data_IF_106301019837
#
_entry.id   IF_106301019837
#
_cell.length_a   1.000
_cell.length_b   1.000
_cell.length_c   1.000
_cell.angle_alpha   90.00
_cell.angle_beta   90.00
_cell.angle_gamma   90.00
#
_symmetry.space_group_name_H-M   'P 1'
#
loop_
_entity.id
_entity.type
_entity.pdbx_description
1 polymer ?
#
# COMPACT_ATOMS: atom_id res chain seq x y z
N UNK A 1 -2.23 2.79 5.00
CA UNK A 1 -1.32 1.72 4.91
C UNK A 1 -0.16 1.49 5.80
N UNK A 2 0.08 0.32 5.77
CA UNK A 2 1.00 -0.11 6.28
C UNK A 2 2.21 -1.12 5.76
N UNK A 3 3.29 -0.84 5.87
CA UNK A 3 4.24 -1.17 4.98
C UNK A 3 5.06 -1.96 5.77
N UNK A 4 6.18 -3.72 5.83
CA UNK A 4 6.14 -4.37 6.20
C UNK A 4 7.87 -4.64 5.59
N UNK A 5 8.79 -4.81 5.73
CA UNK A 5 9.98 -5.67 5.73
C UNK A 5 10.90 -6.25 6.74
N UNK A 6 9.96 -7.61 5.63
CA UNK A 6 11.25 -9.12 6.51
C UNK A 6 10.39 -9.05 7.38
N UNK A 7 8.84 -8.82 7.67
CA UNK A 7 7.81 -9.10 8.68
C UNK A 7 7.70 -8.20 9.73
N UNK A 8 8.50 -7.29 9.71
CA UNK A 8 8.62 -5.99 10.31
C UNK A 8 7.98 -4.87 10.24
N UNK A 9 7.21 -3.87 10.80
CA UNK A 9 6.48 -2.90 10.26
C UNK A 9 7.23 -1.66 9.92
N UNK A 10 7.50 -1.35 9.05
CA UNK A 10 8.99 -0.58 8.56
C UNK A 10 8.00 0.83 8.15
N UNK A 11 7.11 1.10 7.91
CA UNK A 11 6.52 2.32 7.58
C UNK A 11 5.29 2.20 7.38
N UNK A 12 4.63 3.77 7.21
CA UNK A 12 3.19 4.06 6.53
C UNK A 12 3.04 4.92 5.89
N UNK A 13 1.69 4.78 5.05
CA UNK A 13 1.50 5.80 4.27
C UNK A 13 0.02 5.88 3.96
N UNK A 14 -0.48 7.60 4.16
CA UNK A 14 -1.85 7.71 4.44
C UNK A 14 -2.48 7.79 3.22
N UNK A 15 -4.19 7.56 3.24
CA UNK A 15 -4.62 7.83 1.90
C UNK A 15 -5.36 9.02 2.41
N UNK A 16 -5.43 10.18 1.33
CA UNK A 16 -6.39 11.12 1.70
C UNK A 16 -7.68 10.86 1.36
N UNK A 17 -9.07 11.17 2.09
CA UNK A 17 -10.60 11.23 1.60
C UNK A 17 -10.28 11.94 0.18
N UNK A 18 -11.43 11.48 -0.71
CA UNK A 18 -11.73 11.89 -1.98
C UNK A 18 -13.15 11.41 -2.86
N UNK A 19 -13.66 12.18 -3.69
CA UNK A 19 -14.73 11.77 -4.65
C UNK A 19 -14.08 11.03 -5.93
N UNK A 20 -14.54 10.02 -6.34
CA UNK A 20 -14.41 9.83 -8.13
C UNK A 20 -16.02 9.43 -8.54
N UNK A 21 -16.44 9.83 -9.51
CA UNK A 21 -17.30 9.98 -10.53
C UNK A 21 -17.86 8.54 -10.94
N UNK A 22 -18.79 7.90 -11.25
CA UNK A 22 -19.31 6.91 -11.92
C UNK A 22 -18.29 6.61 -13.20
N UNK A 23 -18.03 5.69 -13.47
CA UNK A 23 -17.63 4.89 -14.67
C UNK A 23 -15.70 5.65 -14.96
N UNK A 24 -15.69 6.21 -13.69
CA UNK A 24 -13.80 6.96 -14.41
C UNK A 24 -12.95 5.88 -13.18
N UNK A 25 -11.86 6.28 -13.53
CA UNK A 25 -10.53 5.56 -12.61
C UNK A 25 -10.21 6.89 -12.21
N UNK A 26 -9.23 6.69 -11.02
CA UNK A 26 -8.24 7.60 -10.85
C UNK A 26 -6.96 7.05 -9.87
N UNK A 27 -5.79 7.22 -10.43
CA UNK A 27 -4.75 7.09 -9.58
C UNK A 27 -4.45 7.37 -8.17
N UNK A 28 -4.50 6.79 -7.59
CA UNK A 28 -3.99 6.90 -5.68
C UNK A 28 -2.53 6.78 -5.47
N UNK A 29 -2.24 8.24 -5.36
CA UNK A 29 -0.69 8.30 -5.18
C UNK A 29 -0.38 8.11 -3.57
N UNK A 30 0.13 6.98 -3.10
CA UNK A 30 0.54 7.07 -1.28
C UNK A 30 2.18 7.69 -0.96
N UNK A 31 2.32 8.50 -0.23
CA UNK A 31 3.59 8.88 0.00
C UNK A 31 3.83 8.23 1.01
N UNK A 32 4.58 6.90 0.89
CA UNK A 32 5.42 6.25 2.37
C UNK A 32 6.41 6.83 2.82
N UNK A 33 6.19 7.31 4.09
CA UNK A 33 7.85 7.60 4.89
C UNK A 33 8.39 6.17 5.35
N UNK A 34 9.77 5.45 4.91
CA UNK A 34 9.83 4.40 5.48
C UNK A 34 10.89 4.81 6.86
N UNK A 35 11.13 3.75 8.13
CA UNK A 35 11.79 3.93 9.43
C UNK A 35 12.94 3.01 9.12
N UNK A 36 14.34 4.29 8.84
CA UNK A 36 15.68 3.56 8.40
C UNK A 36 16.35 2.91 9.71
N UNK A 37 15.70 3.08 10.67
CA UNK A 37 16.04 2.48 12.47
C UNK A 37 15.74 0.91 11.68
N UNK A 38 14.68 0.66 11.42
CA UNK A 38 14.11 -0.67 11.24
C UNK A 38 14.60 -1.67 10.17
N UNK A 39 15.29 -0.61 8.86
CA UNK A 39 16.28 -1.11 8.43
C UNK A 39 18.02 -1.66 8.54
N UNK A 40 18.03 -0.66 10.10
CA UNK A 40 19.36 -0.91 10.95
C UNK A 40 19.00 -2.17 11.55
N UNK A 41 17.86 -3.06 11.82
CA UNK A 41 17.59 -4.25 12.35
C UNK A 41 17.76 -5.31 11.75
N UNK A 42 17.35 -4.75 10.65
CA UNK A 42 17.40 -5.96 9.47
C UNK A 42 18.99 -5.59 8.69
N UNK A 43 20.19 -5.18 8.55
CA UNK A 43 21.06 -5.14 8.02
C UNK A 43 21.53 -5.53 7.37
N UNK A 44 21.95 -7.12 7.55
CA UNK A 44 22.39 -8.09 7.15
C UNK A 44 21.50 -8.48 5.73
N UNK A 45 20.26 -8.49 5.59
CA UNK A 45 19.23 -8.59 4.79
C UNK A 45 19.00 -7.74 3.95
N UNK A 46 19.46 -6.06 4.52
CA UNK A 46 19.69 -4.88 3.53
C UNK A 46 20.90 -4.67 2.63
N UNK A 47 21.53 -5.31 3.00
CA UNK A 47 22.76 -5.20 2.58
C UNK A 47 22.92 -6.22 1.07
N UNK A 48 22.11 -7.34 1.46
CA UNK A 48 22.20 -8.28 0.50
C UNK A 48 21.23 -7.58 -0.83
N UNK A 49 19.90 -7.14 -0.35
CA UNK A 49 18.79 -6.66 -1.22
C UNK A 49 19.49 -5.70 -2.13
N UNK A 50 20.40 -4.47 -1.12
CA UNK A 50 21.16 -3.69 -2.25
C UNK A 50 22.06 -4.78 -2.95
N UNK A 51 22.82 -5.61 -2.69
CA UNK A 51 23.97 -5.62 -3.91
C UNK A 51 23.24 -6.94 -4.80
N UNK A 52 21.45 -7.16 -4.27
CA UNK A 52 20.84 -7.91 -5.83
C UNK A 52 19.59 -6.87 -6.42
N UNK A 53 20.09 -5.53 -6.09
CA UNK A 53 19.08 -4.43 -6.65
C UNK A 53 17.67 -4.74 -6.46
N UNK A 54 17.06 -5.60 -5.38
CA UNK A 54 15.76 -6.20 -5.01
C UNK A 54 15.49 -5.93 -4.03
N UNK A 55 14.75 -5.17 -3.42
CA UNK A 55 14.08 -5.13 -1.90
C UNK A 55 12.43 -5.61 -1.80
N UNK A 56 12.00 -6.47 -1.14
CA UNK A 56 10.41 -6.92 -1.26
C UNK A 56 10.13 -5.97 0.20
N UNK A 57 8.90 -5.42 0.11
CA UNK A 57 7.93 -4.61 0.42
C UNK A 57 6.55 -5.28 0.69
N UNK A 58 6.15 -6.10 1.51
CA UNK A 58 4.66 -6.40 1.92
C UNK A 58 3.47 -5.04 2.65
N UNK A 59 2.98 -5.01 1.76
CA UNK A 59 2.07 -4.08 2.35
C UNK A 59 0.73 -4.10 2.67
N UNK A 60 0.21 -3.60 3.26
CA UNK A 60 -1.96 -3.98 3.54
C UNK A 60 -2.33 -2.26 3.62
N UNK A 61 -3.55 -2.21 3.03
CA UNK A 61 -4.15 -1.27 3.53
C UNK A 61 -5.72 -1.29 3.34
N UNK A 62 -6.51 -1.06 4.10
CA UNK A 62 -7.88 -0.42 4.14
C UNK A 62 -8.53 0.63 3.67
N UNK A 63 -9.56 0.75 2.66
CA UNK A 63 -9.62 2.10 2.13
C UNK A 63 -11.27 2.00 2.58
N UNK A 64 -11.50 3.12 2.66
CA UNK A 64 -13.02 3.12 3.64
C UNK A 64 -13.74 4.22 2.45
N UNK A 65 -14.86 3.89 2.21
CA UNK A 65 -15.77 4.69 1.08
C UNK A 65 -17.46 4.45 0.88
N UNK A 66 -17.91 5.61 0.21
CA UNK A 66 -19.35 5.55 0.28
C UNK A 66 -19.88 5.87 -1.32
N UNK A 67 -20.42 4.91 -1.66
CA UNK A 67 -20.73 4.66 -3.11
C UNK A 67 -22.55 5.33 -2.58
N UNK A 68 -22.50 6.60 -3.68
CA UNK A 68 -23.89 7.38 -3.53
C UNK A 68 -24.57 6.77 -4.71
N UNK A 69 -25.85 6.34 -4.56
CA UNK A 69 -26.94 5.82 -5.22
C UNK A 69 -28.53 6.48 -5.32
N UNK A 70 -28.44 7.73 -6.13
CA UNK A 70 -29.28 8.40 -6.02
C UNK A 70 -29.37 9.47 -4.47
N UNK A 71 -30.27 9.13 -3.75
CA UNK A 71 -30.33 9.09 -2.10
C UNK A 71 -29.83 8.33 -1.27
N UNK A 72 -29.18 7.13 -1.65
CA UNK A 72 -28.48 6.33 -0.66
C UNK A 72 -26.75 6.47 -0.67
N UNK A 73 -26.06 6.32 0.24
CA UNK A 73 -24.75 6.03 0.40
C UNK A 73 -24.86 4.90 1.17
N UNK A 74 -24.44 3.98 0.45
CA UNK A 74 -23.65 2.83 0.53
C UNK A 74 -22.13 2.47 0.98
N UNK A 75 -21.94 2.29 2.06
CA UNK A 75 -20.63 1.76 2.89
C UNK A 75 -20.22 0.44 2.21
N UNK A 76 -18.84 0.89 1.90
CA UNK A 76 -17.90 -0.21 1.37
C UNK A 76 -16.43 -0.09 2.09
N UNK A 77 -15.92 -1.15 2.14
CA UNK A 77 -14.27 -1.44 2.39
C UNK A 77 -13.63 -2.14 1.51
N UNK A 78 -12.42 -1.53 0.78
CA UNK A 78 -11.63 -2.37 0.32
C UNK A 78 -10.75 -2.46 1.66
N UNK A 79 -10.16 -4.21 0.83
CA UNK A 79 -8.67 -4.31 1.82
C UNK A 79 -8.10 -4.69 0.08
N UNK A 80 -6.31 -4.04 0.24
CA UNK A 80 -5.76 -4.26 -0.63
C UNK A 80 -4.52 -4.92 0.33
N UNK A 81 -3.92 -5.70 -0.13
CA UNK A 81 -2.92 -6.23 -0.12
C UNK A 81 -1.67 -6.41 -1.19
N UNK A 82 -0.65 -5.44 -0.89
CA UNK A 82 0.42 -5.86 -1.99
C UNK A 82 1.53 -6.06 -1.72
N UNK A 83 2.40 -6.46 -2.83
CA UNK A 83 3.68 -7.16 -2.65
C UNK A 83 4.75 -6.26 -3.58
N UNK A 84 5.57 -5.57 -3.34
CA UNK A 84 6.19 -4.69 -3.96
C UNK A 84 7.45 -4.81 -4.04
N UNK A 85 8.24 -5.44 -5.18
CA UNK A 85 10.06 -5.05 -5.20
C UNK A 85 10.24 -3.99 -5.69
N UNK A 86 11.29 -3.41 -5.04
CA UNK A 86 12.16 -2.06 -5.55
C UNK A 86 13.48 -2.41 -5.56
N UNK A 87 13.73 -0.98 -6.11
CA UNK A 87 15.58 -0.55 -5.90
C UNK A 87 15.44 -0.32 -4.83
N UNK A 88 16.66 -0.58 -3.57
CA UNK A 88 16.49 -0.01 -2.24
C UNK A 88 17.56 1.16 -2.76
N UNK A 89 18.07 1.42 -4.02
CA UNK A 89 19.32 2.26 -3.91
C UNK A 89 18.49 3.35 -4.44
N UNK A 90 17.73 3.53 -5.71
CA UNK A 90 16.92 4.42 -6.23
C UNK A 90 15.48 4.61 -5.35
N UNK A 91 14.85 3.82 -4.91
CA UNK A 91 13.63 3.38 -4.04
C UNK A 91 12.01 3.55 -5.48
N UNK A 92 13.18 2.74 -6.78
CA UNK A 92 12.17 2.62 -7.74
C UNK A 92 11.30 1.49 -7.43
N UNK A 93 9.85 1.07 -7.61
CA UNK A 93 9.41 -0.07 -7.88
C UNK A 93 9.57 -0.96 -9.10
N UNK A 94 10.58 -1.73 -8.65
CA UNK A 94 10.76 -2.76 -10.41
C UNK A 94 9.95 -3.75 -10.55
N UNK A 95 8.82 -4.44 -9.93
CA UNK A 95 7.52 -5.32 -9.68
C UNK A 95 6.34 -4.39 -8.82
N UNK A 96 4.83 -4.59 -8.54
CA UNK A 96 3.81 -5.13 -7.66
C UNK A 96 2.61 -6.01 -8.45
N UNK A 97 2.70 -6.56 -7.16
CA UNK A 97 1.37 -7.27 -7.18
C UNK A 97 0.25 -7.14 -5.94
N UNK A 98 -1.02 -6.95 -6.31
CA UNK A 98 -1.84 -6.72 -5.79
C UNK A 98 -3.34 -7.47 -5.66
N UNK A 99 -3.83 -7.92 -4.67
CA UNK A 99 -4.67 -8.38 -4.27
C UNK A 99 -5.80 -7.38 -3.57
N UNK A 100 -7.03 -7.90 -4.29
CA UNK A 100 -7.71 -6.21 -3.41
C UNK A 100 -9.26 -7.63 -3.28
N UNK A 101 -9.49 -7.29 -2.16
CA UNK A 101 -11.07 -7.62 -1.48
C UNK A 101 -11.76 -6.55 -1.12
N UNK A 102 -13.27 -6.47 -1.90
CA UNK A 102 -14.57 -5.39 -1.18
C UNK A 102 -15.41 -6.10 -0.27
N UNK A 103 -15.89 -5.64 0.31
CA UNK A 103 -16.78 -5.82 1.40
C UNK A 103 -17.59 -4.73 1.25
N UNK A 104 -18.98 -4.87 0.73
CA UNK A 104 -20.05 -3.98 0.85
C UNK A 104 -20.50 -3.79 2.33
N UNK A 105 -21.17 -3.10 2.87
CA UNK A 105 -21.34 -3.16 4.34
C UNK A 105 -23.11 -2.62 3.87
N UNK A 106 -23.70 -3.40 4.28
CA UNK A 106 -25.20 -3.39 3.91
C UNK A 106 -25.94 -2.69 5.29
N UNK A 107 -26.65 -1.51 4.77
CA UNK A 107 -27.30 -0.41 5.92
C UNK A 107 -29.04 -1.28 5.86
#
# INVERSE_FOLDING_TARGET
MSIFYDGSLLGSAHIDAGSQPAQSGRILRLPARLCGLELAHHAAKFVSDVRQREMVLDAAVDIHGAAKVLWWDHKFKVHVDSHVVVDPVFLDVIDQENKAQMEVMLV
#
